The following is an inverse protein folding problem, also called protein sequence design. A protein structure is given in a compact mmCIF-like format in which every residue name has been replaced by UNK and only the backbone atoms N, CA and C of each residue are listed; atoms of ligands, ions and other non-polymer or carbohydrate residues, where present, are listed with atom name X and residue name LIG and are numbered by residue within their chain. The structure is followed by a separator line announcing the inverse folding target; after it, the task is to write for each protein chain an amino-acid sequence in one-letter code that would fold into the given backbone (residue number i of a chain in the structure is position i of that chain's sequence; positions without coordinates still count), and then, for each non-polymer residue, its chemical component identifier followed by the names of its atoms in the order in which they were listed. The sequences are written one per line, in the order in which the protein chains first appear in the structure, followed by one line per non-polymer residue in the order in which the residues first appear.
data_IF_469181424211
#
_entry.id   IF_469181424211
#
_cell.length_a   1.000
_cell.length_b   1.000
_cell.length_c   1.000
_cell.angle_alpha   90.00
_cell.angle_beta   90.00
_cell.angle_gamma   90.00
#
_symmetry.space_group_name_H-M   'P 1'
#
loop_
_entity.id
_entity.type
_entity.pdbx_description
1 polymer ?
#
# COMPACT_ATOMS: atom_id res chain seq x y z
N UNK A 1 54.16 45.36 20.72
CA UNK A 1 53.21 44.67 20.50
C UNK A 1 53.55 43.34 21.15
N UNK A 2 53.12 42.36 22.48
CA UNK A 2 53.42 41.73 23.12
C UNK A 2 53.06 40.16 22.08
N UNK A 3 53.81 39.05 21.62
CA UNK A 3 53.35 38.03 20.77
C UNK A 3 52.84 37.24 22.45
N UNK A 4 53.10 37.45 23.42
CA UNK A 4 53.38 36.45 24.83
C UNK A 4 51.49 37.18 25.23
N UNK A 5 50.67 37.82 24.55
CA UNK A 5 49.66 38.22 24.58
C UNK A 5 49.14 37.61 23.86
N UNK A 6 48.72 37.49 23.12
CA UNK A 6 48.03 36.26 21.91
C UNK A 6 48.23 35.03 22.32
N UNK A 7 49.10 34.55 22.47
CA UNK A 7 48.87 32.66 22.73
C UNK A 7 48.17 32.40 23.79
N UNK A 8 48.09 33.08 24.91
CA UNK A 8 46.28 32.74 25.49
C UNK A 8 45.46 32.71 25.21
N UNK A 9 45.00 33.76 24.48
CA UNK A 9 43.88 34.32 23.37
C UNK A 9 43.25 32.80 22.62
N UNK A 10 44.39 33.02 21.78
CA UNK A 10 44.61 31.60 20.51
C UNK A 10 43.93 30.55 21.28
N UNK A 11 44.67 30.34 22.24
CA UNK A 11 44.33 28.61 23.72
C UNK A 11 43.30 28.83 23.64
N UNK A 12 42.51 29.91 24.32
CA UNK A 12 41.40 30.06 24.93
C UNK A 12 40.41 30.17 23.68
N UNK A 13 40.09 30.33 22.47
CA UNK A 13 39.89 29.98 21.09
C UNK A 13 39.69 28.63 20.89
N UNK A 14 40.67 28.16 20.83
CA UNK A 14 40.92 26.64 20.30
C UNK A 14 40.34 25.71 21.21
N UNK A 15 40.08 25.98 22.61
CA UNK A 15 39.51 25.18 23.67
C UNK A 15 37.72 25.34 23.27
N UNK A 16 37.26 26.76 22.93
CA UNK A 16 36.25 26.89 23.33
C UNK A 16 35.19 26.26 21.62
N UNK A 17 36.61 26.53 20.22
CA UNK A 17 36.37 25.47 19.52
C UNK A 17 35.48 23.93 18.92
N UNK A 18 36.35 23.41 19.91
CA UNK A 18 35.92 21.82 20.74
C UNK A 18 34.76 21.94 21.10
N UNK A 19 34.18 22.54 21.64
CA UNK A 19 32.62 21.99 22.05
C UNK A 19 31.64 22.18 20.37
N UNK A 20 30.98 20.70 20.86
CA UNK A 20 30.00 20.17 19.88
C UNK A 20 28.73 19.95 20.89
N UNK A 21 27.80 20.07 20.11
CA UNK A 21 26.01 19.70 20.52
C UNK A 21 25.83 19.15 19.53
N UNK A 22 25.40 17.85 19.77
CA UNK A 22 24.96 16.63 19.52
C UNK A 22 23.64 16.12 19.83
N UNK A 23 22.31 16.24 18.71
CA UNK A 23 21.13 16.21 19.33
C UNK A 23 20.25 14.60 19.54
N UNK A 24 19.81 14.83 20.17
CA UNK A 24 18.95 13.36 20.82
C UNK A 24 19.12 12.20 19.58
N UNK A 25 18.48 12.67 18.19
CA UNK A 25 18.02 11.84 17.07
C UNK A 25 19.23 11.92 16.12
N UNK A 26 20.73 12.07 17.02
CA UNK A 26 22.07 12.04 16.15
C UNK A 26 22.76 11.10 17.20
N UNK A 27 24.16 10.42 16.36
CA UNK A 27 25.07 9.88 17.12
C UNK A 27 26.15 10.32 16.56
N UNK A 28 27.22 10.49 17.55
CA UNK A 28 28.71 11.20 16.35
C UNK A 28 29.82 10.01 17.13
N UNK A 29 30.48 9.61 15.71
CA UNK A 29 31.15 8.79 15.89
C UNK A 29 32.56 9.85 16.02
N UNK A 30 33.88 9.01 17.55
CA UNK A 30 35.01 10.16 17.34
C UNK A 30 36.00 9.53 17.07
N UNK A 31 36.43 9.72 15.53
CA UNK A 31 37.54 9.30 15.37
C UNK A 31 38.89 10.21 16.25
N UNK A 32 40.13 10.05 16.52
CA UNK A 32 40.97 10.31 16.90
C UNK A 32 42.52 9.75 16.23
N UNK A 33 43.23 10.30 15.46
CA UNK A 33 43.90 10.40 14.05
C UNK A 33 43.50 9.50 13.13
N UNK A 34 42.56 9.14 12.84
CA UNK A 34 41.66 8.31 12.03
C UNK A 34 41.76 6.99 12.55
N UNK A 35 41.35 6.66 13.39
CA UNK A 35 41.32 5.65 14.68
C UNK A 35 40.28 5.80 15.08
N UNK A 36 39.01 5.08 15.30
CA UNK A 36 37.51 4.90 15.76
C UNK A 36 38.05 4.63 17.22
N UNK A 37 37.14 5.38 18.13
CA UNK A 37 37.42 5.67 19.55
C UNK A 37 36.50 5.31 20.38
N UNK A 38 35.31 6.00 20.13
CA UNK A 38 33.47 5.58 20.63
C UNK A 38 32.72 6.08 20.15
N UNK A 39 31.64 5.79 20.38
CA UNK A 39 30.30 6.50 19.83
C UNK A 39 29.91 7.39 21.04
N UNK A 40 29.93 8.64 20.38
CA UNK A 40 29.11 9.94 21.28
C UNK A 40 27.66 9.66 22.04
N UNK A 41 27.12 10.31 22.83
CA UNK A 41 25.83 9.94 23.25
C UNK A 41 25.74 11.63 23.24
N UNK A 42 23.95 11.57 22.86
CA UNK A 42 23.86 13.18 22.48
C UNK A 42 24.16 14.11 23.80
N UNK A 43 24.09 15.25 23.67
CA UNK A 43 24.45 16.98 24.54
C UNK A 43 25.40 17.37 24.32
N UNK A 44 26.34 18.31 24.70
CA UNK A 44 27.03 19.34 25.01
C UNK A 44 28.62 17.98 25.05
N UNK A 45 29.29 18.24 24.11
CA UNK A 45 30.49 17.53 23.99
C UNK A 45 31.87 17.70 24.09
N UNK A 46 32.88 17.70 24.38
CA UNK A 46 33.89 18.40 23.94
C UNK A 46 35.28 17.83 23.22
N UNK A 47 35.66 17.86 21.80
CA UNK A 47 36.47 17.51 21.13
C UNK A 47 37.72 18.11 20.77
N UNK A 48 38.96 17.40 20.98
CA UNK A 48 39.93 18.21 20.43
C UNK A 48 40.34 18.80 19.33
N UNK A 49 40.17 19.95 18.79
CA UNK A 49 40.99 20.85 17.28
C UNK A 49 41.69 19.86 16.66
N UNK A 50 41.83 19.44 15.40
CA UNK A 50 42.78 19.04 14.78
C UNK A 50 43.32 17.60 14.91
N UNK A 51 43.00 16.92 16.14
CA UNK A 51 43.41 15.61 16.94
C UNK A 51 41.97 14.77 16.58
N UNK A 52 40.93 15.03 16.74
CA UNK A 52 39.49 14.48 16.44
C UNK A 52 38.73 14.92 15.98
N UNK A 53 38.02 14.06 15.00
CA UNK A 53 37.19 13.82 13.97
C UNK A 53 35.79 13.71 14.63
N UNK A 54 34.48 13.90 14.32
CA UNK A 54 33.27 13.00 14.61
C UNK A 54 32.85 12.93 13.13
N UNK A 55 32.32 11.91 12.88
CA UNK A 55 31.57 11.99 11.61
C UNK A 55 29.44 11.76 12.71
N UNK A 56 28.90 12.51 12.13
CA UNK A 56 27.19 12.48 12.82
C UNK A 56 26.43 11.21 11.93
N UNK A 57 25.91 10.59 12.56
CA UNK A 57 24.38 9.58 11.87
C UNK A 57 23.24 10.28 12.73
N UNK A 58 21.94 9.83 11.47
CA UNK A 58 21.07 9.91 12.17
C UNK A 58 20.17 8.51 12.60
N UNK A 59 19.75 8.44 13.33
CA UNK A 59 19.32 7.33 13.74
C UNK A 59 17.40 7.12 13.70
N UNK A 60 17.24 8.29 13.45
CA UNK A 60 15.86 8.14 12.86
C UNK A 60 15.18 7.27 11.56
N UNK A 61 14.38 7.07 11.51
CA UNK A 61 14.00 5.79 10.09
C UNK A 61 13.75 7.27 8.85
N UNK A 62 14.73 6.70 7.87
CA UNK A 62 15.20 7.45 6.72
C UNK A 62 14.36 6.45 5.57
N UNK A 63 14.08 7.04 4.65
CA UNK A 63 13.60 6.55 3.55
C UNK A 63 14.28 6.70 2.20
N UNK A 64 14.11 5.52 1.51
CA UNK A 64 14.97 5.87 0.20
C UNK A 64 14.11 5.10 -1.00
N UNK A 65 14.08 6.05 -1.77
CA UNK A 65 13.04 5.50 -2.85
C UNK A 65 14.35 4.31 -3.55
N UNK A 66 13.30 3.29 -4.71
CA UNK A 66 14.47 2.63 -5.32
C UNK A 66 14.10 2.75 -7.05
N UNK A 67 14.71 3.21 -7.37
CA UNK A 67 14.54 3.83 -8.60
C UNK A 67 13.51 2.44 -9.63
N UNK A 68 12.88 2.50 -10.67
CA UNK A 68 12.45 2.25 -11.62
C UNK A 68 12.99 0.94 -11.77
N UNK A 69 12.94 -0.11 -12.46
CA UNK A 69 13.46 -1.18 -12.33
C UNK A 69 12.54 -2.13 -13.52
N UNK A 70 12.89 -2.41 -14.87
CA UNK A 70 12.16 -2.99 -15.92
C UNK A 70 12.34 -4.28 -15.35
N UNK A 71 12.18 -5.12 -15.31
CA UNK A 71 11.76 -6.39 -14.95
C UNK A 71 10.81 -7.92 -15.59
N UNK A 72 11.08 -8.76 -16.12
CA UNK A 72 10.74 -9.89 -16.29
C UNK A 72 9.63 -10.98 -15.04
N UNK A 73 8.41 -10.77 -15.62
CA UNK A 73 7.84 -11.92 -14.41
C UNK A 73 7.72 -13.01 -15.28
N UNK A 74 7.40 -13.85 -13.97
CA UNK A 74 7.64 -15.92 -14.52
C UNK A 74 6.82 -15.99 -15.85
N UNK A 75 5.44 -15.45 -15.96
CA UNK A 75 4.56 -15.41 -17.21
C UNK A 75 5.11 -14.16 -18.12
N UNK A 76 6.38 -14.18 -18.70
CA UNK A 76 7.26 -13.65 -19.75
C UNK A 76 6.63 -11.95 -19.48
N UNK A 77 5.90 -11.54 -18.69
CA UNK A 77 5.84 -9.53 -19.01
C UNK A 77 7.00 -8.73 -18.60
N UNK A 78 7.17 -8.02 -19.54
CA UNK A 78 8.32 -7.18 -19.08
C UNK A 78 7.13 -5.99 -18.00
N UNK A 79 7.79 -5.55 -17.35
CA UNK A 79 7.03 -4.33 -16.55
C UNK A 79 8.18 -3.55 -15.78
N UNK A 80 7.78 -2.22 -15.03
CA UNK A 80 8.93 -1.53 -14.51
C UNK A 80 8.34 -1.41 -13.18
N UNK A 81 8.96 -1.88 -12.25
CA UNK A 81 8.72 -1.69 -10.93
C UNK A 81 9.55 -0.57 -10.18
N UNK A 82 8.91 0.20 -9.20
CA UNK A 82 9.68 1.34 -8.49
C UNK A 82 9.22 0.58 -6.97
N UNK A 83 9.60 1.15 -6.26
CA UNK A 83 9.59 0.96 -4.67
C UNK A 83 10.15 1.60 -3.54
N UNK A 84 9.98 1.50 -2.24
CA UNK A 84 10.40 2.40 -1.45
C UNK A 84 10.94 1.70 0.17
N UNK A 85 12.42 1.71 0.55
CA UNK A 85 12.75 1.06 1.93
C UNK A 85 12.86 2.32 2.99
N UNK A 86 12.08 1.71 3.95
CA UNK A 86 12.18 2.39 5.07
C UNK A 86 13.09 1.40 6.45
N UNK A 87 14.64 2.76 6.66
CA UNK A 87 14.99 1.76 7.63
C UNK A 87 15.35 2.60 8.53
N UNK A 88 16.62 2.14 9.39
CA UNK A 88 17.03 3.35 10.65
C UNK A 88 18.44 2.34 10.68
N UNK A 89 19.11 3.36 11.51
CA UNK A 89 20.59 3.07 12.07
C UNK A 89 20.59 2.63 13.48
N UNK A 90 20.41 1.25 13.51
CA UNK A 90 20.75 0.75 15.01
C UNK A 90 22.05 0.61 15.32
N UNK A 91 23.22 0.58 14.99
CA UNK A 91 24.57 0.22 15.69
C UNK A 91 25.27 1.67 14.48
N UNK A 92 25.08 2.82 14.46
CA UNK A 92 25.97 3.59 13.51
C UNK A 92 27.93 3.39 13.42
N UNK A 93 28.20 2.76 14.74
CA UNK A 93 29.98 2.06 14.10
C UNK A 93 29.92 1.21 13.29
N UNK A 94 28.98 0.21 13.53
CA UNK A 94 28.91 -0.89 12.03
C UNK A 94 28.82 -0.13 10.85
N UNK A 95 27.89 0.87 11.06
CA UNK A 95 27.01 1.52 9.52
C UNK A 95 27.98 2.46 8.63
N UNK A 96 28.94 2.87 9.63
CA UNK A 96 30.06 3.76 8.99
C UNK A 96 31.37 3.21 8.66
N UNK A 97 31.69 2.10 9.80
CA UNK A 97 33.38 1.12 9.37
C UNK A 97 33.06 0.16 8.77
N UNK A 98 32.08 -0.49 7.96
CA UNK A 98 31.66 -1.40 7.37
C UNK A 98 31.17 -1.40 5.64
N UNK A 99 30.30 -0.02 5.82
CA UNK A 99 30.00 0.53 4.46
C UNK A 99 30.46 2.07 4.16
N UNK A 100 30.59 2.17 2.78
CA UNK A 100 31.15 3.90 3.05
C UNK A 100 29.94 4.35 2.19
N UNK A 101 28.79 4.35 1.66
CA UNK A 101 27.64 4.66 1.16
C UNK A 101 26.39 3.78 1.52
N UNK A 102 26.31 3.68 3.19
CA UNK A 102 25.28 2.90 3.11
C UNK A 102 24.12 3.08 2.90
N UNK A 103 23.76 4.52 2.33
CA UNK A 103 22.66 4.57 1.97
C UNK A 103 22.44 3.61 0.36
N UNK A 104 23.56 3.92 -0.47
CA UNK A 104 23.45 3.57 -1.94
C UNK A 104 23.45 2.18 -1.63
N UNK A 105 24.36 1.59 -0.61
CA UNK A 105 24.56 0.04 -0.87
C UNK A 105 23.19 -0.43 -0.64
N UNK A 106 22.22 -0.20 0.09
CA UNK A 106 20.44 -0.57 0.51
C UNK A 106 19.85 0.02 -0.54
N UNK A 107 19.97 0.88 -1.21
CA UNK A 107 19.18 0.87 -2.78
C UNK A 107 19.65 -0.03 -3.62
N UNK A 108 21.32 -0.64 -3.93
CA UNK A 108 21.18 -1.26 -4.95
C UNK A 108 21.04 -3.38 -4.21
N UNK A 109 21.00 -3.16 -3.24
CA UNK A 109 20.43 -4.32 -2.37
C UNK A 109 19.03 -4.92 -2.57
N UNK A 110 18.29 -3.43 -2.64
CA UNK A 110 16.69 -3.42 -2.49
C UNK A 110 16.39 -3.58 -4.09
N UNK A 111 17.04 -3.33 -5.02
CA UNK A 111 16.91 -3.01 -6.71
C UNK A 111 17.05 -4.68 -6.92
N UNK A 112 18.10 -5.18 -6.53
CA UNK A 112 18.30 -6.45 -6.98
C UNK A 112 17.40 -7.31 -6.28
N UNK A 113 16.62 -7.29 -4.85
CA UNK A 113 15.92 -8.20 -4.21
C UNK A 113 15.02 -8.16 -5.27
N UNK A 114 14.54 -6.83 -5.35
CA UNK A 114 13.27 -6.59 -6.22
C UNK A 114 13.38 -7.19 -7.63
N UNK A 115 14.14 -7.25 -8.17
CA UNK A 115 14.13 -7.43 -9.42
C UNK A 115 13.89 -9.57 -9.30
N UNK A 116 14.73 -9.99 -8.08
CA UNK A 116 14.62 -11.53 -7.91
C UNK A 116 13.70 -12.01 -7.77
N UNK A 117 12.57 -11.23 -6.84
CA UNK A 117 11.51 -11.57 -6.25
C UNK A 117 10.16 -11.65 -6.91
N UNK A 118 10.30 -10.19 -8.13
CA UNK A 118 9.39 -10.13 -8.90
C UNK A 118 9.32 -10.96 -10.09
N UNK A 119 10.57 -11.16 -10.21
CA UNK A 119 10.99 -12.52 -12.11
C UNK A 119 10.93 -13.32 -11.14
N UNK A 120 10.47 -14.11 -9.97
CA UNK A 120 9.92 -15.42 -9.86
C UNK A 120 8.58 -15.79 -9.35
N UNK A 121 8.13 -14.84 -9.58
CA UNK A 121 6.50 -14.84 -9.68
C UNK A 121 5.66 -13.99 -10.67
N UNK A 122 4.13 -14.71 -10.94
CA UNK A 122 3.30 -14.03 -11.88
C UNK A 122 2.99 -12.34 -11.53
N UNK A 123 2.54 -11.78 -13.18
CA UNK A 123 1.98 -10.80 -12.64
C UNK A 123 1.02 -10.40 -11.97
N UNK A 124 -0.46 -11.01 -12.13
CA UNK A 124 -1.67 -11.25 -11.20
C UNK A 124 -0.99 -11.20 -9.59
N UNK A 125 -0.21 -11.97 -9.56
CA UNK A 125 0.45 -11.84 -7.92
C UNK A 125 1.10 -10.91 -7.65
N UNK A 126 1.74 -10.61 -8.15
CA UNK A 126 2.50 -8.81 -8.24
C UNK A 126 1.20 -7.66 -7.66
N UNK A 127 0.42 -7.93 -8.72
CA UNK A 127 -0.31 -6.66 -8.37
C UNK A 127 -1.56 -6.90 -7.41
N UNK A 128 -2.11 -8.49 -7.27
CA UNK A 128 -2.81 -8.69 -5.73
C UNK A 128 -2.09 -8.66 -5.00
N UNK A 129 -0.83 -9.20 -4.54
CA UNK A 129 -0.17 -9.45 -3.04
C UNK A 129 1.05 -8.38 -2.84
N UNK A 130 0.66 -7.44 -2.90
CA UNK A 130 2.12 -6.22 -3.45
C UNK A 130 2.37 -6.41 -1.69
N UNK A 131 1.54 -6.72 -0.68
CA UNK A 131 2.64 -7.02 0.68
C UNK A 131 3.37 -7.92 0.83
N UNK A 132 2.81 -9.15 0.45
CA UNK A 132 3.53 -10.26 0.60
C UNK A 132 5.04 -10.29 -0.03
N UNK A 133 4.91 -9.39 -1.36
CA UNK A 133 6.01 -8.95 -2.09
C UNK A 133 7.27 -8.39 -1.62
N UNK A 134 6.86 -6.76 -0.88
CA UNK A 134 7.43 -6.38 0.37
C UNK A 134 8.11 -6.71 1.42
N UNK A 135 7.38 -7.96 2.30
CA UNK A 135 7.80 -9.03 2.90
C UNK A 135 8.66 -9.44 2.69
N UNK A 136 9.00 -10.09 1.54
CA UNK A 136 9.99 -11.15 0.81
C UNK A 136 11.14 -10.35 0.59
N UNK A 137 10.89 -9.14 -0.07
CA UNK A 137 12.00 -8.09 -0.41
C UNK A 137 12.47 -7.71 1.14
N UNK A 138 12.16 -7.92 2.01
CA UNK A 138 12.46 -6.61 3.13
C UNK A 138 13.29 -7.82 3.80
N UNK A 139 12.89 -9.49 4.19
CA UNK A 139 13.56 -10.10 4.55
C UNK A 139 14.90 -10.75 3.41
N UNK A 140 14.73 -10.65 2.57
CA UNK A 140 16.47 -10.45 1.78
C UNK A 140 17.23 -9.22 2.52
N UNK A 141 16.74 -7.96 1.94
CA UNK A 141 17.38 -7.05 2.19
C UNK A 141 18.60 -6.99 3.72
N UNK A 142 17.53 -7.41 4.36
CA UNK A 142 17.53 -7.15 5.86
C UNK A 142 18.73 -8.15 6.55
N UNK A 143 18.48 -9.15 5.52
CA UNK A 143 19.66 -10.25 5.69
C UNK A 143 21.16 -9.65 5.60
N UNK A 144 21.09 -9.25 4.70
CA UNK A 144 22.33 -8.78 4.30
C UNK A 144 22.64 -7.07 4.90
N UNK A 145 21.88 -6.73 5.74
CA UNK A 145 21.82 -5.57 6.62
C UNK A 145 22.45 -5.33 7.62
N UNK A 146 21.82 -6.54 8.13
CA UNK A 146 22.04 -7.02 9.82
C UNK A 146 23.56 -6.79 9.72
N UNK A 147 24.39 -7.27 9.25
CA UNK A 147 25.73 -7.24 9.42
C UNK A 147 26.38 -5.81 9.60
N UNK A 148 25.78 -4.82 8.63
CA UNK A 148 26.00 -3.06 8.83
C UNK A 148 25.29 -2.55 10.09
N UNK A 149 24.64 -2.61 10.89
CA UNK A 149 24.23 -2.59 11.90
C UNK A 149 22.65 -1.67 11.56
N UNK A 150 22.09 -1.92 10.69
CA UNK A 150 21.35 -1.60 9.81
C UNK A 150 19.59 -1.95 10.04
N UNK A 151 18.42 -1.75 10.46
CA UNK A 151 17.37 -2.30 10.43
C UNK A 151 16.33 -1.64 9.78
N UNK A 152 16.06 -2.50 8.60
CA UNK A 152 15.06 -2.40 7.39
C UNK A 152 13.27 -2.54 8.20
N UNK A 153 13.17 -1.46 8.52
CA UNK A 153 11.50 -1.23 8.79
C UNK A 153 10.73 -1.88 7.84
N UNK A 154 10.42 -1.22 6.99
CA UNK A 154 9.68 -1.81 5.59
C UNK A 154 9.82 -1.57 4.58
N UNK A 155 9.57 -2.45 3.85
CA UNK A 155 10.11 -1.91 2.10
C UNK A 155 8.36 -2.47 1.30
N UNK A 156 8.21 -1.31 0.41
CA UNK A 156 6.92 -1.22 -0.21
C UNK A 156 6.91 -1.30 -1.58
N UNK A 157 6.29 -2.04 -2.55
CA UNK A 157 6.06 -1.55 -3.93
C UNK A 157 5.05 -0.32 -4.00
N UNK A 158 5.82 0.80 -4.69
CA UNK A 158 4.90 1.91 -5.01
C UNK A 158 3.85 2.22 -6.33
N UNK A 159 4.62 1.52 -7.14
CA UNK A 159 4.05 1.43 -8.95
C UNK A 159 4.61 0.53 -9.70
N UNK A 160 3.42 -0.34 -10.41
CA UNK A 160 3.94 -1.23 -11.28
C UNK A 160 3.57 -0.76 -12.46
N UNK A 161 4.11 -0.55 -13.35
CA UNK A 161 4.08 0.27 -15.09
C UNK A 161 4.19 -1.21 -16.12
N UNK A 162 3.14 -0.98 -16.62
CA UNK A 162 2.95 -2.36 -17.72
C UNK A 162 3.19 -1.67 -18.90
N UNK A 163 3.84 -2.40 -20.36
CA UNK A 163 3.18 -1.53 -21.40
C UNK A 163 1.87 -0.99 -21.97
N UNK A 164 1.62 -0.41 -22.61
CA UNK A 164 0.63 -0.04 -23.27
C UNK A 164 -0.43 -0.89 -23.87
N UNK A 165 0.38 -2.18 -24.55
CA UNK A 165 -0.72 -2.78 -25.40
C UNK A 165 -0.97 -3.78 -24.48
N UNK A 166 -0.05 -4.47 -23.17
CA UNK A 166 -0.39 -5.32 -21.98
C UNK A 166 -1.75 -4.62 -21.36
N UNK A 167 -1.97 -3.22 -20.87
CA UNK A 167 -2.27 -2.68 -19.94
C UNK A 167 -3.91 -2.62 -20.89
N UNK A 168 -4.00 -2.40 -21.69
CA UNK A 168 -5.10 -2.39 -22.70
C UNK A 168 -5.63 -3.97 -22.76
N UNK A 169 -5.11 -4.61 -22.83
CA UNK A 169 -5.54 -6.06 -22.82
C UNK A 169 -5.96 -6.74 -21.79
N UNK A 170 -5.06 -5.79 -20.44
CA UNK A 170 -5.88 -6.73 -18.94
C UNK A 170 -6.90 -6.00 -19.11
N UNK A 171 -7.13 -4.67 -19.15
CA UNK A 171 -8.61 -3.71 -19.19
C UNK A 171 -9.95 -3.98 -19.99
N UNK A 172 -9.52 -4.67 -21.14
CA UNK A 172 -10.12 -5.35 -21.60
C UNK A 172 -10.58 -6.62 -20.83
N UNK A 173 -9.88 -7.98 -20.60
CA UNK A 173 -9.79 -8.86 -19.98
C UNK A 173 -10.97 -8.99 -18.82
N UNK A 174 -10.50 -7.28 -17.54
CA UNK A 174 -10.82 -7.01 -16.10
C UNK A 174 -12.79 -7.05 -17.24
N UNK A 175 -12.68 -5.72 -17.76
CA UNK A 175 -14.33 -5.05 -18.05
C UNK A 175 -14.78 -6.56 -18.51
N UNK A 176 -14.19 -7.80 -19.16
CA UNK A 176 -15.11 -9.07 -20.03
C UNK A 176 -15.32 -9.99 -18.43
N UNK A 177 -14.78 -9.80 -17.57
CA UNK A 177 -15.02 -10.72 -16.49
C UNK A 177 -15.45 -10.28 -15.33
N UNK A 178 -15.55 -8.71 -15.59
CA UNK A 178 -16.80 -8.36 -15.03
C UNK A 178 -18.03 -8.03 -15.23
N UNK A 179 -18.11 -8.27 -16.69
CA UNK A 179 -19.61 -8.40 -17.64
C UNK A 179 -20.01 -10.11 -17.54
N UNK A 180 -18.94 -10.67 -17.40
CA UNK A 180 -19.67 -12.28 -16.84
C UNK A 180 -20.16 -12.47 -15.49
N UNK A 181 -19.16 -11.96 -14.38
CA UNK A 181 -19.91 -11.56 -13.59
C UNK A 181 -20.97 -10.98 -13.00
N UNK A 182 -21.61 -9.97 -13.48
CA UNK A 182 -22.54 -9.20 -13.87
C UNK A 182 -23.81 -10.15 -14.42
N UNK A 183 -23.75 -10.69 -15.54
CA UNK A 183 -24.97 -11.48 -15.79
C UNK A 183 -25.24 -12.67 -14.75
N UNK A 184 -24.08 -13.50 -14.19
CA UNK A 184 -24.17 -14.22 -13.46
C UNK A 184 -25.17 -13.54 -12.32
N UNK A 185 -24.59 -12.72 -11.43
CA UNK A 185 -25.09 -12.26 -10.56
C UNK A 185 -27.13 -11.82 -11.12
N UNK A 186 -26.98 -11.07 -12.30
CA UNK A 186 -28.29 -10.76 -12.55
C UNK A 186 -29.46 -12.11 -12.38
N UNK A 187 -28.79 -13.24 -12.98
CA UNK A 187 -29.35 -14.56 -13.42
C UNK A 187 -29.83 -15.00 -12.25
N UNK A 188 -29.01 -14.72 -11.11
CA UNK A 188 -29.17 -15.56 -9.73
C UNK A 188 -30.66 -14.56 -9.06
N UNK A 189 -30.23 -13.42 -9.19
CA UNK A 189 -31.19 -12.16 -8.58
C UNK A 189 -32.41 -12.31 -9.41
N UNK A 190 -32.65 -12.89 -10.96
CA UNK A 190 -33.65 -13.25 -11.20
C UNK A 190 -34.13 -14.61 -11.03
N UNK A 191 -33.57 -15.60 -10.78
CA UNK A 191 -34.10 -16.67 -9.89
C UNK A 191 -34.29 -16.47 -9.17
N UNK A 192 -33.88 -16.00 -7.85
CA UNK A 192 -34.18 -15.56 -6.82
C UNK A 192 -35.57 -14.81 -6.37
N UNK A 193 -35.90 -13.68 -7.28
CA UNK A 193 -37.10 -13.28 -7.48
C UNK A 193 -38.27 -13.95 -8.11
N UNK A 194 -37.76 -15.05 -9.30
CA UNK A 194 -39.05 -15.74 -9.68
C UNK A 194 -39.59 -16.91 -8.45
N UNK A 195 -38.07 -17.61 -7.61
CA UNK A 195 -39.06 -18.30 -6.95
C UNK A 195 -39.48 -17.59 -5.68
N UNK A 196 -39.68 -16.54 -5.45
CA UNK A 196 -39.46 -15.86 -4.11
C UNK A 196 -41.55 -15.25 -4.48
N UNK A 197 -41.66 -14.89 -5.69
CA UNK A 197 -43.36 -14.66 -6.54
C UNK A 197 -43.78 -15.89 -6.45
N UNK A 198 -43.10 -17.37 -6.83
CA UNK A 198 -43.97 -18.75 -7.08
C UNK A 198 -44.41 -18.84 -5.59
N UNK A 199 -43.18 -18.33 -4.62
CA UNK A 199 -44.14 -18.70 -2.59
C UNK A 199 -44.95 -17.74 -2.50
N UNK A 200 -45.03 -16.71 -2.94
CA UNK A 200 -46.15 -15.58 -2.98
C UNK A 200 -47.11 -15.94 -2.88
N UNK A 201 -47.34 -16.80 -4.55
CA UNK A 201 -47.97 -16.90 -5.39
C UNK A 201 -49.15 -17.95 -4.61
N UNK A 202 -47.95 -19.21 -4.13
CA UNK A 202 -48.94 -19.72 -3.19
C UNK A 202 -49.23 -19.67 -2.05
N UNK A 203 -48.62 -18.54 -1.17
CA UNK A 203 -49.35 -18.20 -0.19
C UNK A 203 -50.44 -17.28 -0.58
N UNK A 204 -50.92 -16.84 -1.87
CA UNK A 204 -52.26 -15.87 -1.86
C UNK A 204 -53.30 -17.02 -2.34
N UNK A 205 -52.78 -18.61 -3.02
CA UNK A 205 -53.33 -18.97 -3.58
C UNK A 205 -54.87 -19.83 -2.55
N UNK A 206 -54.17 -19.77 -1.07
CA UNK A 206 -54.68 -20.49 0.32
C UNK A 206 -55.68 -19.15 0.49
N UNK A 207 -55.85 -18.30 -0.06
CA UNK A 207 -56.97 -17.61 0.14
C UNK A 207 -57.35 -16.82 -0.31
N UNK A 208 -58.77 -16.71 -1.30
CA UNK A 208 -59.53 -16.22 -2.00
C UNK A 208 -59.61 -14.55 -1.74
N UNK A 209 -59.85 -14.28 -0.57
CA UNK A 209 -59.63 -12.78 -0.11
C UNK A 209 -58.47 -12.22 -0.48
N UNK A 210 -57.17 -12.54 -0.23
CA UNK A 210 -55.77 -12.06 -0.38
C UNK A 210 -55.42 -11.72 -1.74
N UNK A 211 -56.25 -12.77 -2.99
CA UNK A 211 -56.16 -11.96 -4.36
C UNK A 211 -56.64 -11.10 -4.50
N UNK A 212 -58.00 -10.73 -3.83
CA UNK A 212 -58.86 -9.38 -3.92
C UNK A 212 -58.16 -8.31 -3.51
N UNK A 213 -57.71 -8.25 -2.28
CA UNK A 213 -56.99 -7.51 -2.05
C UNK A 213 -55.99 -6.84 -2.21
N UNK A 214 -55.04 -7.90 -2.93
CA UNK A 214 -53.60 -7.88 -4.08
C UNK A 214 -54.19 -7.16 -4.81
N UNK A 215 -55.30 -6.97 -5.56
CA UNK A 215 -56.06 -6.33 -6.91
C UNK A 215 -56.06 -5.04 -6.39
N UNK A 216 -57.02 -4.76 -5.60
CA UNK A 216 -57.47 -3.47 -4.74
C UNK A 216 -56.05 -2.51 -4.46
N UNK A 217 -55.21 -3.38 -4.13
CA UNK A 217 -53.60 -2.43 -3.60
C UNK A 217 -52.87 -2.38 -5.02
N UNK A 218 -53.32 -3.28 -6.12
CA UNK A 218 -52.41 -2.75 -7.13
C UNK A 218 -53.34 -1.65 -8.08
N UNK A 219 -54.42 -2.06 -8.28
CA UNK A 219 -55.38 -0.64 -8.57
C UNK A 219 -55.03 0.53 -8.12
N UNK A 220 -55.40 0.72 -6.36
CA UNK A 220 -54.80 2.11 -5.92
C UNK A 220 -53.12 2.39 -6.44
N UNK A 221 -52.40 1.74 -6.14
CA UNK A 221 -50.75 1.89 -6.67
C UNK A 221 -50.43 2.68 -8.02
N UNK A 222 -51.38 2.20 -9.09
CA UNK A 222 -51.96 2.57 -10.39
C UNK A 222 -52.53 4.08 -10.51
N UNK A 223 -53.74 3.88 -9.88
CA UNK A 223 -53.98 5.28 -9.53
C UNK A 223 -53.49 6.36 -9.14
N UNK A 224 -52.20 6.17 -8.15
CA UNK A 224 -51.81 7.06 -7.34
C UNK A 224 -51.02 7.71 -8.69
N UNK A 225 -49.97 6.74 -9.74
CA UNK A 225 -49.02 7.73 -10.35
C UNK A 225 -49.80 8.35 -11.16
N UNK A 226 -50.02 9.28 -12.08
CA UNK A 226 -50.85 10.54 -12.47
C UNK A 226 -50.90 10.19 -14.46
N UNK A 227 -51.10 9.23 -14.81
CA UNK A 227 -51.31 8.94 -15.57
C UNK A 227 -53.12 9.01 -16.04
N UNK A 228 -53.60 9.39 -17.10
CA UNK A 228 -54.94 9.75 -17.35
C UNK A 228 -56.03 8.59 -17.73
N UNK A 229 -55.05 7.49 -18.02
CA UNK A 229 -56.01 6.65 -18.69
C UNK A 229 -55.54 5.11 -18.99
N UNK A 230 -55.67 3.94 -18.64
CA UNK A 230 -55.25 2.83 -17.94
C UNK A 230 -55.92 1.82 -18.50
N UNK A 231 -55.80 1.05 -19.82
CA UNK A 231 -56.66 -0.01 -20.27
C UNK A 231 -56.28 -1.23 -20.02
N UNK A 232 -56.92 -1.81 -19.02
CA UNK A 232 -57.03 -3.32 -18.44
C UNK A 232 -57.68 -4.06 -19.16
N UNK A 233 -56.92 -5.28 -19.55
CA UNK A 233 -57.77 -6.56 -20.06
C UNK A 233 -58.45 -7.42 -18.87
N UNK A 234 -59.84 -7.29 -18.43
CA UNK A 234 -59.73 -8.33 -17.57
C UNK A 234 -60.47 -9.45 -18.31
N UNK A 235 -59.88 -10.84 -17.47
CA UNK A 235 -60.57 -11.96 -17.95
C UNK A 235 -62.22 -12.02 -17.47
N UNK A 236 -62.65 -12.24 -18.46
CA UNK A 236 -64.19 -12.37 -18.12
C UNK A 236 -64.35 -13.32 -17.02
N UNK A 237 -63.86 -14.16 -16.56
CA UNK A 237 -63.74 -15.67 -15.62
C UNK A 237 -63.51 -14.86 -14.24
N UNK A 238 -63.07 -13.24 -14.12
CA UNK A 238 -62.81 -12.27 -12.73
C UNK A 238 -64.20 -11.89 -12.72
N UNK A 239 -65.17 -11.86 -13.59
CA UNK A 239 -66.15 -11.20 -13.15
C UNK A 239 -67.60 -12.32 -12.33
N UNK A 240 -68.06 -11.77 -11.05
CA UNK A 240 -68.99 -12.56 -10.18
C UNK A 240 -70.29 -12.43 -11.31
N UNK A 241 -70.71 -13.73 -11.40
CA UNK A 241 -71.45 -14.19 -12.01
C UNK A 241 -72.93 -13.76 -11.54
N UNK A 242 -73.61 -12.94 -11.79
CA UNK A 242 -75.55 -12.59 -11.05
C UNK A 242 -75.58 -13.58 -11.20
N UNK A 243 -75.63 -13.88 -9.81
CA UNK A 243 -77.30 -15.00 -9.88
C UNK A 243 -78.16 -14.35 -10.28
N UNK A 244 -79.00 -14.95 -11.36
CA UNK A 244 -80.85 -14.74 -12.11
C UNK A 244 -80.94 -15.30 -10.20
N UNK A 245 -82.05 -14.61 -9.67
CA UNK A 245 -82.88 -14.79 -8.61
C UNK A 245 -84.04 -15.07 -9.57
N UNK A 246 -84.61 -15.87 -9.82
CA UNK A 246 -86.01 -16.38 -10.15
C UNK A 246 -87.16 -16.28 -8.49
#
# INVERSE_FOLDING_TARGET
MDFSTYIPILFVILIFSGFRIIFEYKRALKFRFGKYVKTLQPGLRWIIPFVESIQIVDIRVITINIDSQEVMTEDNVPCSIDGVVFFRIQDPEKAVLKVEEYKFAIMQLAQAALRDVCGKVELDTILSKREEMGKNIKEIVERETQEWGIVIMDVKIKDIQLPENMRRMMANQAEAERSRRARIILAEAEEQAAQNLLDAGKMIDQSPSAIKLRLYQTLANIAAEKNSTIIFPFPEEALPRAEKKE
#
